data_IF_003532523192
#
_entry.id   IF_003532523192
#
_cell.length_a   1.000
_cell.length_b   1.000
_cell.length_c   1.000
_cell.angle_alpha   90.00
_cell.angle_beta   90.00
_cell.angle_gamma   90.00
#
_symmetry.space_group_name_H-M   'P 1'
#
loop_
_entity.id
_entity.type
_entity.pdbx_description
1 polymer ?
#
# COMPACT_ATOMS: atom_id res chain seq x y z
N UNK A 1 -6.82 36.18 -12.13
CA UNK A 1 -6.25 35.18 -10.72
C UNK A 1 -5.54 34.13 -11.85
N UNK A 2 -6.21 33.32 -12.63
CA UNK A 2 -6.16 32.51 -13.31
C UNK A 2 -4.85 32.16 -14.50
N UNK A 3 -5.70 33.44 -15.24
CA UNK A 3 -3.97 34.02 -16.67
C UNK A 3 -2.65 34.58 -15.89
N UNK A 4 -2.65 35.17 -14.44
CA UNK A 4 -1.88 35.63 -13.55
C UNK A 4 -0.99 34.10 -13.16
N UNK A 5 -1.74 33.51 -12.66
CA UNK A 5 -1.18 32.21 -12.33
C UNK A 5 -0.03 30.99 -13.15
N UNK A 6 -0.89 31.23 -14.50
CA UNK A 6 -0.28 30.72 -15.97
C UNK A 6 0.85 31.50 -16.23
N UNK A 7 0.96 32.58 -16.04
CA UNK A 7 2.27 33.75 -16.71
C UNK A 7 2.97 33.64 -15.97
N UNK A 8 3.08 33.72 -14.19
CA UNK A 8 4.06 33.33 -13.52
C UNK A 8 4.73 32.30 -13.28
N UNK A 9 3.64 31.02 -13.51
CA UNK A 9 4.26 29.52 -12.82
C UNK A 9 4.54 28.85 -14.06
N UNK A 10 4.11 28.54 -15.49
CA UNK A 10 4.12 27.84 -16.23
C UNK A 10 5.60 28.00 -17.16
N UNK A 11 6.22 29.61 -16.93
CA UNK A 11 7.22 30.30 -17.81
C UNK A 11 8.20 30.34 -16.83
N UNK A 12 8.39 30.09 -15.45
CA UNK A 12 9.49 30.04 -14.79
C UNK A 12 9.63 28.96 -13.95
N UNK A 13 11.28 28.71 -13.44
CA UNK A 13 11.31 27.43 -12.82
C UNK A 13 11.03 27.90 -11.09
N UNK A 14 9.77 28.27 -10.79
CA UNK A 14 9.32 28.42 -9.70
C UNK A 14 9.69 27.15 -8.29
N UNK A 15 9.70 27.50 -7.83
CA UNK A 15 10.13 26.50 -6.01
C UNK A 15 8.38 26.07 -6.39
N UNK A 16 9.29 24.84 -5.42
CA UNK A 16 8.34 23.22 -5.71
C UNK A 16 7.53 23.82 -4.35
N UNK A 17 7.86 24.46 -3.58
CA UNK A 17 6.83 25.21 -2.25
C UNK A 17 5.64 26.00 -2.70
N UNK A 18 6.14 26.79 -3.24
CA UNK A 18 4.85 27.63 -4.20
C UNK A 18 4.40 27.13 -4.95
N UNK A 19 4.81 25.56 -5.79
CA UNK A 19 3.73 25.62 -6.68
C UNK A 19 2.40 24.25 -5.33
N UNK A 20 3.15 23.90 -4.73
CA UNK A 20 2.52 23.06 -3.80
C UNK A 20 1.29 24.18 -2.91
N UNK A 21 1.57 25.54 -2.50
CA UNK A 21 0.87 26.68 -1.97
C UNK A 21 0.02 26.67 -3.24
N UNK A 22 -0.14 26.98 -3.98
CA UNK A 22 -0.65 27.65 -5.05
C UNK A 22 -1.98 26.63 -5.39
N UNK A 23 -1.77 24.86 -5.89
CA UNK A 23 -2.31 24.22 -5.75
C UNK A 23 -3.56 24.22 -4.88
N UNK A 24 -2.77 24.11 -3.51
CA UNK A 24 -3.71 23.97 -2.32
C UNK A 24 -4.51 25.53 -2.12
N UNK A 25 -4.33 26.67 -1.97
CA UNK A 25 -5.20 27.72 -2.02
C UNK A 25 -6.31 27.30 -3.27
N UNK A 26 -5.75 27.44 -4.80
CA UNK A 26 -6.91 27.32 -5.72
C UNK A 26 -8.41 25.81 -5.01
N UNK A 27 -7.53 24.87 -4.63
CA UNK A 27 -8.36 23.72 -3.98
C UNK A 27 -9.24 24.55 -2.97
N UNK A 28 -9.02 25.12 -2.07
CA UNK A 28 -9.23 25.42 -0.75
C UNK A 28 -10.48 26.87 -1.00
N UNK A 29 -9.88 27.76 -2.18
CA UNK A 29 -10.91 29.08 -2.01
C UNK A 29 -12.25 28.79 -2.55
N UNK A 30 -12.45 27.47 -3.52
CA UNK A 30 -14.24 27.31 -3.37
C UNK A 30 -14.36 26.85 -2.47
N UNK A 31 -14.00 26.20 -1.23
CA UNK A 31 -14.64 26.06 -0.18
C UNK A 31 -14.68 26.73 1.21
N UNK A 32 -13.41 27.73 1.19
CA UNK A 32 -13.43 28.73 2.40
C UNK A 32 -13.98 30.39 1.98
N UNK A 33 -14.27 30.08 1.01
CA UNK A 33 -14.87 31.89 0.91
C UNK A 33 -16.39 31.88 0.30
N UNK A 34 -17.36 31.55 1.11
CA UNK A 34 -18.86 31.59 0.80
C UNK A 34 -19.60 33.48 0.32
N UNK A 35 -18.47 34.55 1.36
CA UNK A 35 -18.46 35.55 0.37
C UNK A 35 -18.36 35.96 -1.05
N UNK A 36 -16.76 35.05 -1.31
CA UNK A 36 -16.89 35.03 -3.43
C UNK A 36 -18.11 34.31 -3.70
N UNK A 37 -18.73 33.57 -3.35
CA UNK A 37 -20.28 32.65 -3.92
C UNK A 37 -21.06 33.49 -3.69
N UNK A 38 -21.26 34.54 -2.75
CA UNK A 38 -22.36 35.70 -2.84
C UNK A 38 -22.10 36.69 -4.01
N UNK A 39 -21.28 36.94 -4.19
CA UNK A 39 -20.53 38.12 -5.35
C UNK A 39 -21.12 37.58 -7.01
N UNK A 40 -21.02 36.29 -6.76
CA UNK A 40 -21.76 35.79 -8.06
C UNK A 40 -23.25 35.36 -8.42
N UNK A 41 -23.66 35.32 -7.08
CA UNK A 41 -24.96 35.26 -7.08
C UNK A 41 -26.03 36.40 -6.99
N UNK A 42 -24.76 37.70 -7.14
CA UNK A 42 -25.91 39.25 -7.06
C UNK A 42 -25.77 39.59 -8.40
N UNK A 43 -24.91 38.96 -9.13
CA UNK A 43 -24.96 39.24 -10.87
C UNK A 43 -26.48 38.72 -11.33
N UNK A 44 -26.96 37.70 -10.86
CA UNK A 44 -27.62 37.00 -11.42
C UNK A 44 -29.22 37.76 -11.69
N UNK A 45 -29.40 38.26 -10.27
CA UNK A 45 -30.93 38.96 -9.95
C UNK A 45 -31.38 40.32 -10.57
N UNK A 46 -30.78 40.52 -11.67
CA UNK A 46 -30.12 41.58 -12.28
C UNK A 46 -31.66 41.21 -14.11
N UNK A 47 -31.44 39.82 -14.24
CA UNK A 47 -32.17 39.20 -15.19
C UNK A 47 -33.05 38.16 -15.42
N UNK A 48 -33.86 37.98 -14.99
CA UNK A 48 -35.54 37.14 -14.86
C UNK A 48 -35.20 36.32 -16.66
N UNK A 49 -34.81 34.77 -16.26
CA UNK A 49 -35.10 33.99 -17.25
C UNK A 49 -34.24 32.23 -15.96
N UNK A 50 -35.70 31.35 -16.36
CA UNK A 50 -35.25 30.38 -15.88
C UNK A 50 -34.21 29.41 -16.65
N UNK A 51 -33.04 29.45 -16.14
CA UNK A 51 -32.53 28.20 -17.23
C UNK A 51 -31.57 27.56 -16.32
N UNK A 52 -31.74 26.17 -16.30
CA UNK A 52 -31.29 25.11 -15.64
C UNK A 52 -29.48 25.04 -16.20
N UNK A 53 -28.97 25.78 -16.34
CA UNK A 53 -27.68 25.37 -16.90
C UNK A 53 -26.81 26.65 -15.66
N UNK A 54 -25.67 25.30 -15.09
CA UNK A 54 -25.04 25.65 -13.87
C UNK A 54 -24.97 27.09 -13.56
N UNK A 55 -24.96 27.39 -12.27
CA UNK A 55 -24.52 28.53 -11.82
C UNK A 55 -22.99 28.99 -11.84
N UNK A 56 -23.04 30.69 -12.21
CA UNK A 56 -21.81 31.22 -12.63
C UNK A 56 -20.51 30.82 -11.63
N UNK A 57 -21.03 30.73 -10.42
CA UNK A 57 -20.21 30.53 -9.31
C UNK A 57 -19.45 28.73 -9.43
N UNK A 58 -20.16 27.70 -10.33
CA UNK A 58 -20.06 26.49 -10.65
C UNK A 58 -19.00 26.76 -11.66
N UNK A 59 -19.41 27.23 -12.38
CA UNK A 59 -18.16 27.31 -13.53
C UNK A 59 -16.97 27.86 -12.85
N UNK A 60 -17.14 29.17 -12.28
CA UNK A 60 -15.81 29.50 -11.67
C UNK A 60 -15.25 27.99 -10.62
N UNK A 61 -15.81 27.17 -9.83
CA UNK A 61 -15.05 26.28 -9.16
C UNK A 61 -14.78 25.40 -9.71
N UNK A 62 -15.37 25.22 -10.97
CA UNK A 62 -14.48 24.11 -12.05
C UNK A 62 -13.17 24.78 -12.32
N UNK A 63 -13.45 25.70 -12.98
CA UNK A 63 -11.94 26.55 -13.39
C UNK A 63 -10.91 26.51 -12.55
N UNK A 64 -11.30 26.77 -10.97
CA UNK A 64 -9.87 26.46 -10.22
C UNK A 64 -10.06 25.25 -9.90
N UNK A 65 -10.64 24.57 -9.92
CA UNK A 65 -10.67 23.04 -9.89
C UNK A 65 -9.78 22.63 -10.60
N UNK A 66 -9.92 22.91 -11.99
CA UNK A 66 -9.12 22.34 -12.99
C UNK A 66 -7.49 22.73 -13.56
N UNK A 67 -7.44 24.57 -12.31
CA UNK A 67 -5.93 25.34 -12.67
C UNK A 67 -5.24 24.06 -11.48
N UNK A 68 -5.89 23.77 -10.16
CA UNK A 68 -5.50 23.24 -9.44
C UNK A 68 -4.98 22.05 -9.78
N UNK A 69 -5.97 21.22 -10.15
CA UNK A 69 -5.21 20.03 -11.19
C UNK A 69 -4.04 19.86 -11.38
N UNK A 70 -3.44 21.36 -12.68
CA UNK A 70 -2.61 21.56 -13.68
C UNK A 70 -1.56 21.96 -12.85
N UNK A 71 -2.08 22.78 -11.67
CA UNK A 71 -0.56 23.13 -11.09
C UNK A 71 0.00 21.58 -10.13
N UNK A 72 -1.27 20.66 -9.64
CA UNK A 72 -0.49 19.46 -9.19
C UNK A 72 0.24 18.47 -10.04
N UNK A 73 -0.21 18.67 -11.37
CA UNK A 73 0.33 17.96 -12.81
C UNK A 73 1.90 18.60 -12.53
N UNK A 74 2.11 19.85 -12.84
CA UNK A 74 3.38 20.61 -12.65
C UNK A 74 4.19 20.12 -11.44
N UNK A 75 3.98 20.54 -10.23
CA UNK A 75 4.47 19.21 -9.20
C UNK A 75 4.74 17.82 -9.39
N UNK A 76 3.89 17.12 -9.89
CA UNK A 76 4.05 15.66 -9.95
C UNK A 76 5.69 15.62 -11.37
N UNK A 77 5.87 16.12 -12.34
CA UNK A 77 6.66 16.22 -13.18
C UNK A 77 7.63 16.26 -12.34
N UNK A 78 7.77 18.12 -11.81
CA UNK A 78 9.01 18.55 -11.15
C UNK A 78 9.79 16.99 -9.98
N UNK A 79 8.87 16.09 -9.39
CA UNK A 79 9.00 15.18 -8.45
C UNK A 79 9.55 13.98 -9.03
N UNK A 80 8.78 13.37 -10.14
CA UNK A 80 9.23 12.78 -11.06
C UNK A 80 10.58 13.27 -11.73
N UNK A 81 10.85 14.15 -12.11
CA UNK A 81 12.37 14.37 -12.55
C UNK A 81 13.30 14.14 -11.88
N UNK A 82 13.17 14.51 -10.40
CA UNK A 82 14.13 14.02 -9.12
C UNK A 82 14.42 13.05 -9.02
N UNK A 83 13.24 12.03 -9.07
CA UNK A 83 13.24 10.73 -8.43
C UNK A 83 14.15 10.17 -9.85
N UNK A 84 14.06 10.41 -10.87
CA UNK A 84 14.58 9.47 -11.85
C UNK A 84 16.21 10.09 -11.38
N UNK A 85 16.93 11.27 -11.21
CA UNK A 85 18.02 11.60 -10.99
C UNK A 85 18.20 10.74 -9.98
N UNK A 86 17.34 10.80 -8.80
CA UNK A 86 17.92 9.77 -7.42
C UNK A 86 17.88 8.62 -8.01
N UNK A 87 17.05 8.27 -8.52
CA UNK A 87 17.24 6.66 -8.80
C UNK A 87 18.39 6.19 -9.61
N UNK A 88 19.18 7.01 -10.63
CA UNK A 88 20.42 6.98 -11.52
C UNK A 88 21.41 7.21 -10.12
N UNK A 89 21.36 7.81 -9.10
CA UNK A 89 22.36 8.36 -8.55
C UNK A 89 22.52 7.33 -7.60
N UNK A 90 21.40 6.75 -6.55
CA UNK A 90 21.14 5.70 -5.64
C UNK A 90 21.27 4.09 -5.92
N UNK A 91 20.86 3.77 -7.30
CA UNK A 91 20.89 2.45 -7.33
C UNK A 91 21.65 1.80 -8.12
N UNK A 92 23.03 2.51 -8.21
CA UNK A 92 23.74 2.47 -9.03
C UNK A 92 24.36 1.02 -9.14
N UNK A 93 24.57 0.06 -9.80
CA UNK A 93 25.82 -1.31 -10.05
C UNK A 93 26.55 -1.34 -9.23
N UNK A 94 26.86 -1.91 -7.96
CA UNK A 94 28.20 -1.30 -7.62
C UNK A 94 29.05 -2.27 -8.02
N UNK A 95 30.30 -1.91 -8.38
CA UNK A 95 31.62 -2.00 -9.25
C UNK A 95 32.52 -3.06 -8.58
N UNK A 96 32.72 -2.60 -7.35
CA UNK A 96 33.56 -2.94 -6.56
C UNK A 96 32.50 -3.91 -5.28
N UNK A 97 33.64 -4.77 -4.43
CA UNK A 97 32.61 -6.13 -3.08
C UNK A 97 32.70 -5.57 -2.10
N UNK A 98 33.60 -4.03 -2.16
CA UNK A 98 33.46 -3.21 -0.93
C UNK A 98 32.11 -2.25 -1.19
N UNK A 99 31.90 -1.53 -2.35
CA UNK A 99 30.40 -1.05 -2.64
C UNK A 99 29.01 -1.92 -2.23
N UNK A 100 29.35 -3.69 -2.81
CA UNK A 100 28.27 -4.33 -2.50
C UNK A 100 27.68 -4.85 -1.37
N UNK A 101 29.10 -5.17 -0.78
CA UNK A 101 28.71 -4.88 1.24
C UNK A 101 28.27 -3.55 1.92
N UNK A 102 28.03 -2.28 0.85
CA UNK A 102 27.69 -1.57 1.68
C UNK A 102 25.94 -1.34 0.70
N UNK A 103 25.76 -2.28 0.12
CA UNK A 103 24.15 -1.59 -0.27
C UNK A 103 23.39 -3.09 0.24
N UNK A 104 23.96 -3.96 0.81
CA UNK A 104 23.12 -5.49 1.29
C UNK A 104 23.59 -5.40 2.66
N UNK A 105 22.17 -5.68 2.92
CA UNK A 105 21.92 -5.81 4.35
C UNK A 105 22.02 -7.00 4.91
N UNK A 106 22.37 -7.13 6.13
CA UNK A 106 23.15 -8.56 6.67
C UNK A 106 21.45 -9.73 6.59
N UNK A 107 21.88 -10.74 5.76
CA UNK A 107 21.06 -11.78 5.21
C UNK A 107 20.88 -12.82 6.73
N UNK A 108 19.90 -13.34 6.64
CA UNK A 108 19.39 -14.50 7.91
C UNK A 108 19.70 -15.50 7.50
N UNK A 109 20.15 -16.38 8.38
CA UNK A 109 21.19 -17.55 8.59
C UNK A 109 19.91 -18.34 8.98
N UNK A 110 19.93 -19.63 8.06
CA UNK A 110 18.90 -20.67 8.11
C UNK A 110 19.72 -21.76 8.85
N UNK A 111 19.20 -22.57 9.98
CA UNK A 111 19.92 -23.87 10.06
C UNK A 111 19.31 -25.00 9.49
N UNK A 112 19.17 -25.93 8.49
CA UNK A 112 18.83 -26.81 7.70
C UNK A 112 19.52 -27.76 9.18
N UNK A 113 18.05 -29.26 9.68
CA UNK A 113 18.78 -30.39 10.07
C UNK A 113 18.34 -31.38 9.06
N UNK A 114 19.19 -32.30 8.44
CA UNK A 114 19.22 -33.58 8.17
C UNK A 114 19.50 -34.62 8.82
N UNK A 115 18.60 -35.70 8.80
CA UNK A 115 18.64 -36.98 9.47
C UNK A 115 19.60 -38.29 8.24
N UNK A 116 20.93 -38.15 8.80
CA UNK A 116 21.59 -39.10 7.64
C UNK A 116 21.00 -40.81 8.29
N UNK A 117 21.37 -41.43 7.22
CA UNK A 117 21.07 -43.20 7.27
C UNK A 117 21.72 -43.36 8.25
N UNK A 118 22.57 -42.56 9.03
CA UNK A 118 23.62 -43.42 10.22
C UNK A 118 22.95 -43.06 11.84
N UNK A 119 21.70 -41.97 11.85
CA UNK A 119 20.90 -41.41 12.85
C UNK A 119 21.87 -40.15 13.31
N UNK A 120 22.49 -39.63 12.81
CA UNK A 120 23.44 -38.53 13.38
C UNK A 120 22.72 -37.18 11.74
N UNK A 121 22.34 -36.34 12.94
CA UNK A 121 21.78 -35.48 12.35
C UNK A 121 23.24 -34.35 11.43
N UNK A 122 22.87 -33.71 10.49
CA UNK A 122 23.86 -32.92 9.62
C UNK A 122 23.10 -31.46 10.08
N UNK A 123 24.03 -30.39 10.27
CA UNK A 123 22.92 -29.31 10.34
C UNK A 123 23.76 -28.44 9.46
N UNK A 124 22.89 -28.04 8.68
CA UNK A 124 23.85 -27.16 7.47
C UNK A 124 22.98 -25.74 7.87
N UNK A 125 23.79 -24.62 7.44
CA UNK A 125 23.50 -23.08 7.61
C UNK A 125 23.51 -22.45 6.44
N UNK A 126 21.96 -21.92 5.77
CA UNK A 126 22.25 -21.63 4.70
C UNK A 126 21.79 -19.95 4.76
N UNK A 127 22.29 -19.04 3.79
CA UNK A 127 21.96 -17.71 3.83
C UNK A 127 20.87 -17.05 3.09
N UNK A 128 20.15 -16.10 3.20
CA UNK A 128 19.17 -16.10 2.40
C UNK A 128 18.80 -14.29 2.90
N UNK A 129 18.50 -13.14 1.63
CA UNK A 129 17.83 -12.28 1.75
C UNK A 129 16.95 -11.87 3.09
N UNK A 130 17.30 -10.89 4.09
CA UNK A 130 16.31 -11.09 4.54
C UNK A 130 15.63 -9.58 4.94
N UNK A 131 15.86 -8.63 3.72
CA UNK A 131 15.34 -7.22 3.74
C UNK A 131 15.51 -6.65 2.35
N UNK A 132 15.10 -5.66 1.62
CA UNK A 132 15.16 -4.67 0.22
C UNK A 132 16.53 -4.39 0.30
N UNK A 133 17.60 -4.26 -0.23
CA UNK A 133 18.78 -3.06 -0.48
C UNK A 133 18.52 -2.20 -0.19
N UNK A 134 20.02 -1.59 0.92
CA UNK A 134 19.51 -0.20 1.16
C UNK A 134 19.33 0.54 0.72
N UNK A 135 20.02 0.97 -0.72
CA UNK A 135 19.80 1.90 -1.79
C UNK A 135 18.39 2.08 -2.27
N UNK A 136 17.14 0.72 -2.07
CA UNK A 136 16.29 1.13 -2.39
C UNK A 136 15.62 1.52 -1.26
N UNK A 137 15.56 0.94 -0.45
CA UNK A 137 14.94 1.72 0.99
C UNK A 137 15.37 3.16 1.48
N UNK A 138 16.07 3.91 1.07
CA UNK A 138 17.37 5.15 1.27
C UNK A 138 16.03 5.72 0.15
N UNK A 139 15.98 4.98 -1.13
CA UNK A 139 15.10 6.10 -2.37
C UNK A 139 13.40 6.02 -2.00
N UNK A 140 13.32 4.72 -1.35
CA UNK A 140 11.51 4.78 -1.09
C UNK A 140 11.56 6.14 -0.20
N UNK A 141 12.20 5.96 1.47
CA UNK A 141 12.00 7.05 2.08
C UNK A 141 12.56 8.09 1.80
N UNK A 142 13.04 8.43 0.96
CA UNK A 142 13.36 10.06 0.57
C UNK A 142 12.16 10.45 -0.39
N UNK A 143 11.48 9.62 -1.24
CA UNK A 143 10.27 9.70 -1.70
C UNK A 143 9.02 9.59 -1.10
N UNK A 144 9.20 8.92 0.26
CA UNK A 144 8.05 9.24 1.01
C UNK A 144 8.09 10.79 1.83
N UNK A 145 9.46 11.56 1.90
CA UNK A 145 9.43 11.91 2.68
C UNK A 145 8.91 13.39 1.39
N UNK A 146 9.32 13.41 0.15
CA UNK A 146 8.87 14.09 -0.46
C UNK A 146 7.16 14.24 -0.45
N UNK A 147 6.97 13.67 -0.68
CA UNK A 147 4.97 13.51 -0.83
C UNK A 147 4.96 13.75 0.66
N UNK A 148 4.94 13.57 1.60
CA UNK A 148 4.55 13.81 3.34
C UNK A 148 4.83 15.50 3.19
N UNK A 149 5.97 16.09 2.27
CA UNK A 149 6.15 17.53 2.75
C UNK A 149 5.09 18.32 2.10
N UNK A 150 4.31 17.75 0.63
CA UNK A 150 3.34 18.00 0.18
C UNK A 150 2.05 18.00 0.97
N UNK A 151 2.18 17.66 2.29
CA UNK A 151 0.84 17.35 2.41
C UNK A 151 0.45 16.37 1.75
N UNK A 152 0.13 14.94 2.07
CA UNK A 152 -0.27 14.01 1.20
C UNK A 152 -1.82 14.20 0.87
N UNK A 153 -3.21 14.61 1.97
CA UNK A 153 -4.10 14.08 2.13
C UNK A 153 -4.38 15.30 1.01
N UNK A 154 -3.86 16.46 0.74
CA UNK A 154 -4.06 16.89 -0.07
C UNK A 154 -4.22 17.28 -1.81
N UNK A 155 -3.47 15.97 -1.80
CA UNK A 155 -2.95 16.04 -3.53
C UNK A 155 -4.04 15.14 -3.99
N UNK A 156 -4.42 15.21 -4.90
CA UNK A 156 -5.60 14.90 -5.61
C UNK A 156 -5.44 13.38 -5.62
N UNK A 157 -6.29 12.74 -5.59
CA UNK A 157 -5.98 10.66 -5.53
C UNK A 157 -5.63 10.41 -6.92
N UNK A 158 -6.06 10.90 -8.09
CA UNK A 158 -5.36 10.62 -9.63
C UNK A 158 -3.88 10.88 -9.76
N UNK A 159 -3.59 11.75 -9.22
CA UNK A 159 -2.16 12.46 -9.38
C UNK A 159 -1.29 12.05 -8.12
N UNK A 160 -1.47 11.49 -7.29
CA UNK A 160 -0.90 10.45 -6.28
C UNK A 160 -0.31 9.34 -6.39
N UNK A 161 -1.38 8.29 -7.54
CA UNK A 161 -1.93 7.37 -7.73
C UNK A 161 -0.91 7.31 -9.41
N UNK A 162 -0.66 8.19 -10.03
CA UNK A 162 0.21 8.11 -11.13
C UNK A 162 1.64 8.37 -10.41
N UNK A 163 1.66 9.09 -9.87
CA UNK A 163 3.17 9.65 -9.30
C UNK A 163 3.71 8.36 -8.64
N UNK A 164 2.64 7.33 -8.26
CA UNK A 164 3.83 5.41 -7.32
C UNK A 164 3.80 5.16 -8.02
N UNK A 165 2.94 5.12 -9.48
CA UNK A 165 3.06 4.00 -10.63
C UNK A 165 4.35 4.72 -11.65
N UNK A 166 4.66 5.99 -11.96
CA UNK A 166 5.78 6.44 -12.35
C UNK A 166 7.32 6.13 -11.36
N UNK A 167 6.52 6.00 -9.76
CA UNK A 167 7.82 5.63 -9.42
C UNK A 167 7.90 3.82 -9.58
N UNK A 168 6.72 3.22 -9.57
CA UNK A 168 7.10 1.80 -9.94
C UNK A 168 7.93 1.69 -11.23
N UNK A 169 7.51 2.70 -12.50
CA UNK A 169 8.07 2.57 -13.68
C UNK A 169 9.54 2.61 -13.94
N UNK A 170 9.75 3.67 -12.76
CA UNK A 170 11.32 4.13 -12.79
C UNK A 170 12.06 3.07 -12.17
N UNK A 171 11.35 2.36 -11.03
CA UNK A 171 12.48 1.54 -10.42
C UNK A 171 12.49 0.21 -11.63
N UNK A 172 11.31 -0.18 -11.73
CA UNK A 172 11.47 -1.26 -12.64
C UNK A 172 12.62 -1.15 -14.07
N UNK A 173 12.61 -0.22 -14.69
CA UNK A 173 13.24 0.20 -16.15
C UNK A 173 14.75 -0.23 -15.24
N UNK A 174 15.38 0.18 -13.59
CA UNK A 174 17.01 0.05 -13.66
C UNK A 174 16.45 -1.51 -12.74
N UNK A 175 15.59 -1.82 -12.76
CA UNK A 175 15.93 -3.48 -12.84
C UNK A 175 15.75 -4.40 -13.65
N UNK A 176 15.53 -3.85 -14.54
CA UNK A 176 15.43 -4.34 -16.24
C UNK A 176 16.38 -4.57 -16.67
N UNK A 177 17.30 -3.25 -16.48
CA UNK A 177 18.59 -2.66 -17.26
C UNK A 177 19.76 -4.28 -16.53
N UNK A 178 19.50 -3.57 -15.20
CA UNK A 178 20.59 -4.77 -14.08
C UNK A 178 19.90 -6.17 -14.72
N UNK A 179 19.21 -6.49 -14.90
CA UNK A 179 18.49 -8.01 -15.28
C UNK A 179 19.51 -8.50 -16.80
N UNK A 180 19.47 -7.30 -17.55
CA UNK A 180 20.11 -7.48 -18.76
C UNK A 180 21.26 -7.67 -18.90
N UNK A 181 22.07 -7.11 -17.82
CA UNK A 181 23.76 -7.29 -17.24
C UNK A 181 23.59 -8.68 -17.52
N UNK A 182 25.24 -9.00 -18.63
CA UNK A 182 25.86 -10.94 -17.72
C UNK A 182 26.39 -10.89 -16.64
N UNK A 183 26.37 -10.16 -16.18
CA UNK A 183 27.93 -10.40 -14.94
C UNK A 183 27.33 -10.18 -13.27
N UNK A 184 26.25 -10.82 -13.61
CA UNK A 184 25.48 -10.71 -12.40
C UNK A 184 25.88 -11.79 -11.19
N UNK A 185 26.45 -12.05 -10.27
CA UNK A 185 26.39 -12.68 -9.39
C UNK A 185 25.14 -13.51 -8.56
N UNK A 186 25.29 -14.42 -8.41
CA UNK A 186 24.03 -15.53 -7.84
C UNK A 186 23.43 -14.81 -6.69
N UNK A 187 24.39 -14.25 -5.38
CA UNK A 187 24.46 -13.77 -4.10
C UNK A 187 23.70 -12.29 -4.92
N UNK A 188 23.86 -11.51 -5.56
CA UNK A 188 23.13 -10.36 -5.91
C UNK A 188 22.16 -10.77 -6.79
N UNK A 189 21.70 -11.30 -7.18
CA UNK A 189 20.21 -11.77 -8.21
C UNK A 189 19.73 -12.16 -6.77
N UNK A 190 19.58 -13.16 -5.81
CA UNK A 190 19.09 -12.98 -4.64
C UNK A 190 18.14 -11.83 -4.54
N UNK A 191 19.20 -11.01 -3.95
CA UNK A 191 18.89 -9.60 -3.25
C UNK A 191 18.02 -8.87 -4.30
N UNK A 192 18.52 -8.58 -5.51
CA UNK A 192 17.87 -8.35 -6.55
C UNK A 192 16.30 -8.40 -6.71
N UNK A 193 15.77 -10.19 -6.79
CA UNK A 193 14.65 -10.45 -6.59
C UNK A 193 13.88 -10.80 -5.27
N UNK A 194 14.65 -10.60 -4.36
CA UNK A 194 13.90 -10.05 -3.27
C UNK A 194 13.37 -8.52 -3.05
N UNK A 195 14.20 -7.70 -3.80
CA UNK A 195 13.92 -6.16 -4.25
C UNK A 195 12.67 -6.05 -5.18
N UNK A 196 12.36 -6.70 -6.21
CA UNK A 196 11.27 -6.99 -7.34
C UNK A 196 10.22 -7.15 -6.88
N UNK A 197 10.78 -8.41 -5.69
CA UNK A 197 9.34 -8.96 -5.34
C UNK A 197 8.40 -8.26 -4.22
N UNK A 198 9.31 -7.37 -3.35
CA UNK A 198 9.18 -6.87 -2.41
C UNK A 198 8.20 -5.33 -2.94
N UNK A 199 9.07 -4.77 -3.81
CA UNK A 199 8.41 -3.58 -4.64
C UNK A 199 6.77 -3.94 -4.74
N UNK A 200 6.94 -5.26 -5.67
CA UNK A 200 5.47 -5.97 -6.21
C UNK A 200 4.65 -5.90 -4.83
N UNK A 201 4.99 -6.53 -3.70
CA UNK A 201 4.37 -6.93 -2.80
C UNK A 201 3.96 -5.77 -2.17
N UNK A 202 4.72 -4.39 -1.82
CA UNK A 202 4.33 -3.09 -1.53
C UNK A 202 3.77 -2.24 -2.38
N UNK A 203 4.04 -2.02 -3.90
CA UNK A 203 3.52 -0.76 -4.28
C UNK A 203 3.08 -1.29 -5.60
N UNK A 204 2.90 -2.05 -6.52
CA UNK A 204 1.99 -2.61 -7.12
C UNK A 204 0.76 -3.69 -7.20
N UNK A 205 -0.49 -2.76 -7.23
CA UNK A 205 -2.04 -2.88 -7.34
C UNK A 205 -2.03 -4.37 -8.09
N UNK A 206 -2.85 -5.48 -7.07
CA UNK A 206 -3.10 -7.01 -7.71
C UNK A 206 -3.86 -6.68 -9.49
N UNK A 207 -4.83 -5.69 -9.36
CA UNK A 207 -5.76 -5.09 -10.34
C UNK A 207 -4.90 -4.68 -11.59
N UNK A 208 -3.83 -4.05 -11.63
CA UNK A 208 -2.73 -3.75 -11.91
C UNK A 208 -2.13 -4.82 -13.17
N UNK A 209 -2.43 -5.63 -13.86
CA UNK A 209 -1.96 -6.66 -14.60
C UNK A 209 -1.00 -6.34 -15.61
N UNK A 210 -0.62 -5.34 -15.45
CA UNK A 210 0.62 -4.43 -16.67
C UNK A 210 1.63 -4.49 -15.97
N UNK A 211 1.76 -4.04 -14.85
CA UNK A 211 2.81 -3.61 -13.75
C UNK A 211 2.89 -5.02 -13.31
N UNK A 212 2.18 -5.71 -12.28
CA UNK A 212 2.83 -7.36 -12.63
C UNK A 212 3.13 -8.10 -12.92
N UNK A 213 2.52 -8.41 -14.45
CA UNK A 213 3.39 -8.61 -15.79
C UNK A 213 4.57 -8.13 -15.92
N UNK A 214 5.09 -6.87 -15.47
CA UNK A 214 6.20 -6.75 -15.68
C UNK A 214 7.39 -7.14 -14.66
N UNK A 215 6.64 -6.74 -13.61
CA UNK A 215 7.24 -6.96 -12.53
C UNK A 215 8.05 -9.01 -12.63
N UNK A 216 7.18 -9.61 -12.90
CA UNK A 216 7.04 -10.92 -13.43
C UNK A 216 7.78 -11.79 -14.41
N UNK A 217 8.28 -10.42 -15.47
CA UNK A 217 9.19 -10.99 -16.28
C UNK A 217 10.93 -10.53 -15.68
N UNK A 218 10.32 -9.33 -15.33
CA UNK A 218 12.14 -9.39 -14.36
C UNK A 218 12.00 -10.03 -13.39
N UNK A 219 11.39 -10.66 -13.07
CA UNK A 219 11.56 -11.85 -11.96
C UNK A 219 12.36 -12.70 -12.14
N UNK A 220 11.40 -13.36 -13.28
CA UNK A 220 11.91 -15.11 -13.73
C UNK A 220 13.44 -14.58 -14.57
N UNK A 221 13.86 -13.46 -15.45
CA UNK A 221 15.01 -13.15 -15.34
C UNK A 221 16.33 -12.54 -14.75
N UNK A 222 15.93 -12.90 -13.32
CA UNK A 222 16.92 -12.93 -11.92
C UNK A 222 16.89 -14.81 -11.57
N UNK A 223 15.97 -15.20 -11.71
CA UNK A 223 15.48 -16.76 -11.19
C UNK A 223 16.15 -17.34 -12.41
N UNK A 224 16.53 -17.27 -13.37
CA UNK A 224 17.30 -17.39 -14.65
C UNK A 224 19.12 -17.67 -14.45
N UNK A 225 19.47 -16.35 -13.18
CA UNK A 225 20.26 -16.30 -12.64
C UNK A 225 21.03 -16.93 -11.25
N UNK A 226 19.89 -17.75 -11.07
CA UNK A 226 20.18 -18.74 -9.65
C UNK A 226 20.05 -20.64 -10.11
N UNK A 227 21.20 -20.84 -9.48
CA UNK A 227 20.82 -22.37 -9.57
C UNK A 227 19.48 -22.99 -9.40
N UNK A 228 18.78 -23.89 -9.99
CA UNK A 228 17.40 -24.39 -10.09
C UNK A 228 17.36 -24.78 -8.21
N UNK A 229 18.26 -25.73 -7.82
CA UNK A 229 18.24 -26.23 -6.74
C UNK A 229 18.24 -25.38 -5.62
N UNK A 230 19.22 -24.48 -5.78
CA UNK A 230 19.62 -23.18 -4.59
C UNK A 230 18.50 -22.36 -5.14
N UNK A 231 17.68 -22.12 -5.97
CA UNK A 231 16.09 -21.50 -5.54
C UNK A 231 14.87 -22.15 -4.56
N UNK A 232 14.66 -23.63 -5.19
CA UNK A 232 14.13 -23.96 -4.11
C UNK A 232 14.29 -23.99 -3.13
N UNK A 233 15.52 -24.47 -2.73
CA UNK A 233 15.87 -24.57 -1.37
C UNK A 233 15.12 -22.54 -0.42
N UNK A 234 15.65 -21.71 -1.41
CA UNK A 234 15.78 -20.37 -1.08
C UNK A 234 14.29 -20.06 -0.45
N UNK A 235 13.32 -20.27 -1.59
CA UNK A 235 12.07 -19.94 -1.78
C UNK A 235 11.78 -19.41 -0.75
N UNK A 236 11.04 -20.38 -0.17
CA UNK A 236 9.95 -20.49 1.47
C UNK A 236 10.83 -19.39 2.29
N UNK A 237 11.82 -19.25 2.57
CA UNK A 237 12.36 -18.50 3.33
C UNK A 237 12.35 -16.98 2.57
N UNK A 238 12.49 -16.57 1.34
CA UNK A 238 12.84 -15.31 0.71
C UNK A 238 10.86 -15.39 0.79
N UNK A 239 10.25 -16.00 0.63
CA UNK A 239 9.16 -15.58 0.63
C UNK A 239 8.40 -15.03 2.27
N UNK A 240 8.85 -15.44 2.79
CA UNK A 240 8.45 -15.57 4.30
C UNK A 240 9.29 -13.88 4.95
N UNK A 241 10.65 -13.78 4.52
CA UNK A 241 11.27 -12.78 4.65
C UNK A 241 10.44 -11.16 3.89
N UNK A 242 10.24 -11.46 2.67
CA UNK A 242 9.48 -10.47 2.02
C UNK A 242 7.93 -10.08 2.67
N UNK A 243 7.32 -10.99 3.00
CA UNK A 243 6.06 -10.44 4.24
C UNK A 243 6.35 -9.69 5.06
N UNK A 244 7.23 -10.04 6.22
CA UNK A 244 7.90 -9.51 7.24
C UNK A 244 8.60 -8.42 7.01
N UNK A 245 9.18 -7.98 5.78
CA UNK A 245 9.97 -6.78 5.46
C UNK A 245 8.81 -5.82 5.39
N UNK A 246 7.86 -6.14 4.30
CA UNK A 246 6.59 -5.19 3.91
C UNK A 246 5.96 -5.28 5.23
N UNK A 247 5.69 -6.16 6.13
CA UNK A 247 4.85 -5.57 7.48
C UNK A 247 5.50 -4.85 8.56
N UNK A 248 7.47 -4.79 8.26
CA UNK A 248 7.88 -3.97 9.02
C UNK A 248 7.47 -2.34 8.44
N UNK A 249 7.84 -2.31 7.00
CA UNK A 249 8.01 -0.77 6.42
C UNK A 249 6.75 -0.33 5.92
N UNK A 250 5.28 -1.27 5.75
CA UNK A 250 4.45 -0.42 5.31
C UNK A 250 3.71 0.92 6.21
N UNK A 251 3.97 1.18 7.38
CA UNK A 251 3.60 2.38 8.21
C UNK A 251 4.43 3.40 7.82
N UNK A 252 6.00 3.21 7.93
CA UNK A 252 6.68 3.67 7.17
C UNK A 252 6.48 4.61 6.00
N UNK A 253 5.91 3.91 5.00
CA UNK A 253 5.70 3.81 3.52
C UNK A 253 4.32 4.00 3.28
N UNK A 254 3.93 4.03 3.54
CA UNK A 254 1.92 4.31 4.12
C UNK A 254 1.82 5.09 2.61
N UNK A 255 2.26 6.25 2.69
CA UNK A 255 2.01 6.91 1.75
C UNK A 255 2.47 6.78 0.09
N UNK A 256 3.46 5.83 -0.35
CA UNK A 256 3.52 5.15 -1.39
C UNK A 256 2.92 3.20 -1.45
N UNK A 257 1.86 3.17 -0.25
CA UNK A 257 1.09 2.52 -0.38
C UNK A 257 0.04 2.24 -1.34
N UNK A 258 -0.07 1.36 -2.63
CA UNK A 258 -1.51 2.07 -3.36
C UNK A 258 -2.76 1.26 -3.12
N UNK A 259 -2.97 0.19 -1.98
CA UNK A 259 -4.07 -0.43 -1.71
C UNK A 259 -3.42 -0.96 -0.49
N UNK A 260 -3.94 0.15 0.99
CA UNK A 260 -3.87 0.08 2.10
C UNK A 260 -4.41 -0.84 3.10
N UNK A 261 -5.66 -1.33 2.94
CA UNK A 261 -6.62 -2.29 2.74
C UNK A 261 -6.63 -3.60 2.99
N UNK A 262 -6.33 -3.50 1.53
CA UNK A 262 -5.63 -5.27 0.93
C UNK A 262 -4.52 -5.90 1.93
N UNK A 263 -3.30 -4.52 1.65
CA UNK A 263 -1.76 -5.06 2.36
C UNK A 263 -1.61 -5.78 3.41
N UNK A 264 -2.97 -5.03 4.45
CA UNK A 264 -2.92 -5.54 5.71
C UNK A 264 -3.19 -7.20 5.62
N UNK A 265 -4.30 -7.58 4.68
CA UNK A 265 -4.41 -8.94 4.15
C UNK A 265 -3.62 -10.00 4.08
N UNK A 266 -3.03 -9.43 2.79
CA UNK A 266 -1.65 -10.01 2.23
C UNK A 266 -0.53 -10.34 3.39
N UNK A 267 -0.07 -9.54 3.55
CA UNK A 267 1.09 -9.85 4.66
C UNK A 267 0.71 -10.50 5.97
N UNK A 268 -0.48 -10.94 6.10
CA UNK A 268 -0.90 -11.97 7.49
C UNK A 268 -0.93 -10.63 8.57
N UNK A 269 -0.96 -9.64 8.53
CA UNK A 269 -1.68 -8.41 9.91
C UNK A 269 -2.86 -9.26 10.22
N UNK A 270 -3.68 -9.46 9.67
CA UNK A 270 -5.18 -9.90 10.30
C UNK A 270 -5.03 -11.06 10.82
N UNK A 271 -4.64 -10.98 12.14
CA UNK A 271 -4.80 -11.98 12.87
C UNK A 271 -6.36 -12.90 12.17
N UNK A 272 -6.16 -14.20 12.25
CA UNK A 272 -7.74 -14.80 11.57
C UNK A 272 -8.95 -14.40 12.67
N UNK A 273 -9.31 -13.60 12.38
CA UNK A 273 -10.94 -13.19 12.97
C UNK A 273 -11.77 -14.59 12.99
N UNK A 274 -11.54 -15.16 14.02
CA UNK A 274 -12.49 -16.12 14.41
C UNK A 274 -14.07 -15.68 14.20
N UNK A 275 -14.87 -15.91 14.00
CA UNK A 275 -16.06 -15.64 13.52
C UNK A 275 -16.93 -14.85 14.66
N UNK A 276 -15.82 -14.43 15.88
CA UNK A 276 -16.95 -13.46 16.76
C UNK A 276 -16.50 -12.19 16.30
N UNK A 277 -17.75 -11.43 15.75
CA UNK A 277 -17.88 -10.07 15.36
C UNK A 277 -17.37 -9.70 17.44
N UNK A 278 -16.26 -9.51 17.81
CA UNK A 278 -16.14 -8.49 19.11
C UNK A 278 -16.21 -6.90 18.18
N UNK A 279 -17.01 -6.22 18.88
CA UNK A 279 -17.33 -5.13 18.96
C UNK A 279 -16.06 -4.12 19.68
N UNK A 280 -15.25 -3.18 19.56
CA UNK A 280 -14.13 -2.83 19.72
C UNK A 280 -15.05 -1.95 21.06
N UNK A 281 -14.06 -1.80 22.39
CA UNK A 281 -14.43 -1.98 23.43
C UNK A 281 -14.33 -0.09 23.23
N UNK A 282 -14.95 0.87 23.45
CA UNK A 282 -14.78 2.15 23.36
C UNK A 282 -14.64 2.18 24.58
N UNK A 283 -13.36 2.62 25.21
CA UNK A 283 -13.88 3.80 26.72
C UNK A 283 -14.39 4.55 26.32
N UNK A 284 -15.46 5.61 27.84
CA UNK A 284 -16.21 6.53 27.44
C UNK A 284 -15.34 7.38 27.25
N UNK A 285 -15.58 8.19 26.75
CA UNK A 285 -15.00 9.40 25.78
C UNK A 285 -16.27 11.08 26.00
N UNK A 286 -15.56 11.63 26.23
CA UNK A 286 -16.51 13.12 26.35
C UNK A 286 -17.20 13.55 25.11
N UNK A 287 -18.66 13.75 24.73
CA UNK A 287 -19.38 13.47 23.57
C UNK A 287 -18.38 14.64 22.54
N UNK A 288 -17.68 15.08 23.00
CA UNK A 288 -17.40 16.67 22.00
C UNK A 288 -16.00 16.79 21.13
N UNK A 289 -15.29 16.07 20.93
CA UNK A 289 -14.16 16.05 20.13
C UNK A 289 -14.14 15.31 18.77
N UNK A 290 -14.23 16.06 18.05
CA UNK A 290 -14.42 15.77 16.31
C UNK A 290 -13.52 15.52 15.47
N UNK A 291 -12.10 15.52 16.23
CA UNK A 291 -10.71 15.88 15.76
C UNK A 291 -10.28 14.26 15.23
N UNK A 292 -10.14 13.41 16.03
CA UNK A 292 -9.48 12.18 15.82
C UNK A 292 -10.27 11.02 15.75
N UNK A 293 -10.27 10.03 14.26
CA UNK A 293 -10.62 8.89 14.32
C UNK A 293 -10.28 8.15 15.33
N UNK A 294 -11.30 6.83 16.15
CA UNK A 294 -11.04 6.34 17.67
C UNK A 294 -10.32 5.50 16.99
N UNK A 295 -8.79 4.92 17.58
CA UNK A 295 -8.11 4.12 17.62
C UNK A 295 -8.19 2.49 17.90
N UNK A 296 -8.35 1.69 17.62
CA UNK A 296 -9.02 0.31 18.42
C UNK A 296 -7.88 -0.01 19.10
N UNK A 297 -8.07 -0.22 20.64
CA UNK A 297 -6.66 -0.71 21.68
C UNK A 297 -7.51 -2.03 22.11
N UNK A 298 -6.74 -3.56 21.89
CA UNK A 298 -7.12 -4.79 22.28
C UNK A 298 -6.42 -4.41 24.03
N UNK A 299 -7.41 -4.87 24.58
CA UNK A 299 -7.16 -5.03 26.17
C UNK A 299 -7.14 -6.27 26.33
N UNK A 300 -6.14 -6.13 27.43
CA UNK A 300 -5.77 -8.27 27.72
C UNK A 300 -6.95 -8.94 28.14
N UNK A 301 -7.08 -10.17 27.56
CA UNK A 301 -8.25 -10.49 28.33
C UNK A 301 -8.21 -10.82 29.83
N UNK A 302 -9.39 -10.40 30.20
CA UNK A 302 -9.58 -10.75 31.68
C UNK A 302 -10.07 -9.64 32.67
N UNK A 303 -10.13 -8.18 32.20
CA UNK A 303 -10.68 -7.37 33.20
C UNK A 303 -11.97 -6.74 32.50
N UNK A 304 -13.10 -7.93 32.57
CA UNK A 304 -14.53 -7.02 32.20
C UNK A 304 -15.33 -7.16 33.41
N UNK A 305 -15.49 -5.83 33.99
CA UNK A 305 -16.46 -5.71 35.17
C UNK A 305 -18.08 -5.73 34.12
N UNK A 306 -19.27 -6.12 34.21
CA UNK A 306 -19.98 -5.81 33.56
C UNK A 306 -20.58 -4.75 33.87
N UNK A 307 -20.84 -3.58 33.57
CA UNK A 307 -22.13 -2.44 33.72
C UNK A 307 -23.23 -2.82 33.48
N UNK A 308 -23.97 -3.22 34.29
CA UNK A 308 -25.47 -3.55 34.52
C UNK A 308 -26.23 -1.90 34.36
N UNK A 309 -26.94 -1.53 33.32
CA UNK A 309 -27.93 -0.85 33.08
C UNK A 309 -29.39 -1.68 33.40
N UNK A 310 -30.56 -1.31 33.76
CA UNK A 310 -31.77 -2.33 34.05
C UNK A 310 -32.66 -1.71 32.84
N UNK A 311 -33.07 -2.17 32.41
CA UNK A 311 -34.08 -2.57 31.19
C UNK A 311 -35.79 -2.29 31.83
N UNK A 312 -36.18 -0.89 31.21
CA UNK A 312 -37.64 -0.82 32.16
C UNK A 312 -38.72 -1.56 31.17
N UNK A 313 -39.29 -2.58 31.87
CA UNK A 313 -40.65 -3.13 31.12
C UNK A 313 -41.36 -3.14 30.01
N UNK A 314 -41.89 -3.07 29.28
CA UNK A 314 -43.35 -3.32 28.45
C UNK A 314 -43.42 -4.84 28.20
N UNK A 315 -44.53 -5.20 28.87
CA UNK A 315 -45.38 -6.57 28.71
C UNK A 315 -46.52 -7.06 27.83
N UNK A 316 -45.95 -8.23 27.22
CA UNK A 316 -47.38 -9.24 26.44
C UNK A 316 -47.06 -9.17 25.66
N UNK A 317 -47.54 -11.32 25.22
CA UNK A 317 -46.80 -12.14 25.73
C UNK A 317 -46.74 -13.41 24.61
N UNK A 318 -46.68 -14.26 25.60
CA UNK A 318 -45.93 -15.62 25.21
C UNK A 318 -46.96 -16.33 24.89
N UNK A 319 -46.54 -17.27 23.47
CA UNK A 319 -47.31 -18.20 23.34
C UNK A 319 -46.55 -19.28 23.43
N UNK A 320 -46.54 -20.71 24.27
CA UNK A 320 -45.82 -21.45 23.85
C UNK A 320 -45.73 -22.57 23.25
N UNK A 321 -45.17 -23.47 22.83
CA UNK A 321 -45.62 -25.19 22.09
C UNK A 321 -44.14 -25.30 21.86
N UNK A 322 -43.74 -26.22 22.53
CA UNK A 322 -43.29 -27.87 22.93
C UNK A 322 -43.26 -28.72 21.77
N UNK A 323 -42.14 -29.09 21.65
CA UNK A 323 -41.35 -30.32 21.58
C UNK A 323 -41.93 -31.77 21.37
N UNK A 324 -41.72 -32.99 20.82
CA UNK A 324 -40.56 -33.49 20.38
C UNK A 324 -40.77 -34.78 19.39
N UNK A 325 -39.35 -34.86 19.02
CA UNK A 325 -38.82 -36.42 18.32
C UNK A 325 -39.02 -37.20 16.75
N UNK A 326 -38.75 -38.13 16.63
CA UNK A 326 -37.39 -38.54 15.53
C UNK A 326 -37.53 -39.45 14.72
N UNK A 327 -36.68 -39.63 13.89
CA UNK A 327 -36.62 -41.36 12.86
C UNK A 327 -35.50 -41.09 11.90
N UNK A 328 -34.35 -41.54 11.88
CA UNK A 328 -33.84 -42.94 11.97
C UNK A 328 -33.21 -43.18 10.55
N UNK A 329 -32.05 -44.01 10.53
CA UNK A 329 -31.01 -44.34 9.42
C UNK A 329 -31.43 -44.40 8.58
N UNK A 330 -30.07 -44.93 7.63
CA UNK A 330 -29.04 -45.75 6.55
C UNK A 330 -29.24 -45.39 5.17
N UNK A 331 -28.21 -46.15 4.46
CA UNK A 331 -26.78 -45.36 4.47
C UNK A 331 -26.39 -44.89 3.19
N UNK A 332 -25.81 -44.09 2.22
CA UNK A 332 -24.90 -43.96 1.12
C UNK A 332 -25.12 -42.36 1.05
N UNK A 333 -23.53 -42.13 0.66
CA UNK A 333 -23.19 -40.95 0.25
C UNK A 333 -23.08 -39.48 1.07
N UNK A 334 -22.62 -39.18 1.92
CA UNK A 334 -21.88 -37.91 1.81
C UNK A 334 -21.23 -37.84 3.38
N UNK A 335 -20.01 -38.17 3.27
CA UNK A 335 -18.73 -37.29 3.97
C UNK A 335 -17.45 -37.72 3.38
N UNK A 336 -17.24 -36.94 2.28
CA UNK A 336 -15.74 -35.99 2.61
C UNK A 336 -15.70 -34.49 2.32
N UNK A 337 -16.43 -33.53 2.88
CA UNK A 337 -16.23 -32.04 2.75
C UNK A 337 -15.35 -31.34 4.09
N UNK A 338 -14.13 -31.70 3.79
CA UNK A 338 -13.12 -31.52 4.79
C UNK A 338 -12.27 -30.66 4.28
N UNK A 339 -12.09 -29.61 4.73
CA UNK A 339 -11.31 -28.35 4.61
C UNK A 339 -9.98 -28.54 3.71
N UNK A 340 -9.54 -29.71 3.70
CA UNK A 340 -8.11 -29.87 3.50
C UNK A 340 -8.01 -29.67 1.56
N UNK A 341 -9.30 -29.88 0.67
CA UNK A 341 -9.69 -30.03 -0.76
C UNK A 341 -9.26 -28.51 -1.42
N UNK A 342 -9.18 -27.64 -0.23
CA UNK A 342 -9.29 -26.19 -0.46
C UNK A 342 -7.99 -25.35 -0.68
N UNK A 343 -7.67 -25.61 0.26
CA UNK A 343 -5.95 -25.04 0.79
C UNK A 343 -4.83 -25.95 0.02
N UNK A 344 -5.23 -27.07 -0.69
CA UNK A 344 -3.97 -27.69 -1.38
C UNK A 344 -3.69 -27.41 -2.98
N UNK A 345 -4.50 -26.55 -3.61
CA UNK A 345 -4.45 -26.18 -4.89
C UNK A 345 -4.23 -24.67 -5.58
N UNK A 346 -3.69 -24.01 -4.76
CA UNK A 346 -2.87 -23.06 -5.14
C UNK A 346 -1.59 -22.48 -4.12
N UNK A 347 -0.62 -23.72 -4.32
CA UNK A 347 0.60 -23.47 -3.70
C UNK A 347 1.79 -23.59 -5.08
N UNK A 348 0.77 -23.10 -6.62
CA UNK A 348 2.19 -22.95 -7.36
C UNK A 348 1.40 -21.83 -8.26
N UNK A 349 2.48 -20.90 -7.90
CA UNK A 349 2.55 -19.64 -8.92
C UNK A 349 2.80 -18.09 -7.73
N UNK A 350 4.02 -17.65 -7.96
CA UNK A 350 4.12 -16.40 -7.50
C UNK A 350 3.56 -15.57 -6.98
N UNK A 351 2.23 -15.54 -7.51
CA UNK A 351 1.22 -14.56 -7.22
C UNK A 351 -0.19 -15.10 -6.44
#
# INVERSE_FOLDING_TARGET
LIEFIKSHFLESTADVACIILISRFLQALCDLCPNLQKCFTLCQNNNNKAVMVTSPWQEACLLLRQESIATWQLWQRCVCSRLQQMARDKLVQPQHLASLLQSVPQWDVVSIEEEADEGRSIRSDIRVPSQPSLPLQSLLNTMAQHINAAAPHTIPRKIHQELVENLVNTLLDHYEEFSSSSVILQAQALQLLLDVKYLTMLLVPRDNKVLMGRCQVISDKFEDKIDPFDLDVFCPYIQNNIKRSVQRTQSLLGVLVAWPEKLAVVSGLRANTSTSVEDPSVLSLCNNAPWFSLLPVTGPPGTRIPSSIPQVNQDKPQRKKTSPKPKDQTPGELVRSGAAAFFGAMSSDWF
#
